data_IF_730812483826
#
_entry.id   IF_730812483826
#
_cell.length_a   1.000
_cell.length_b   1.000
_cell.length_c   1.000
_cell.angle_alpha   90.00
_cell.angle_beta   90.00
_cell.angle_gamma   90.00
#
_symmetry.space_group_name_H-M   'P 1'
#
loop_
_entity.id
_entity.type
_entity.pdbx_description
1 polymer ?
#
# COMPACT_ATOMS: atom_id res chain seq x y z
N UNK A 1 6.19 -11.91 16.95
CA UNK A 1 5.44 -10.64 15.79
C UNK A 1 6.39 -9.97 15.23
N UNK A 2 7.35 -9.62 15.50
CA UNK A 2 8.27 -8.86 14.58
C UNK A 2 8.20 -7.40 14.71
N UNK A 3 7.04 -6.81 15.54
CA UNK A 3 6.36 -5.23 15.10
C UNK A 3 6.85 -4.99 15.92
N UNK A 4 7.57 -3.41 15.88
CA UNK A 4 8.26 -2.89 17.02
C UNK A 4 7.28 -2.11 18.67
N UNK A 5 8.10 -1.76 19.14
CA UNK A 5 7.31 -0.98 20.53
C UNK A 5 6.46 -0.16 20.01
N UNK A 6 7.36 0.55 19.18
CA UNK A 6 6.76 2.36 18.38
C UNK A 6 4.97 1.98 17.56
N UNK A 7 5.50 1.04 16.77
CA UNK A 7 4.50 0.52 15.83
C UNK A 7 3.25 0.02 16.67
N UNK A 8 3.13 -0.65 17.63
CA UNK A 8 2.54 -1.07 18.84
C UNK A 8 1.55 0.23 19.33
N UNK A 9 2.58 1.22 19.59
CA UNK A 9 1.82 2.62 20.24
C UNK A 9 0.94 3.34 19.60
N UNK A 10 1.59 3.22 18.02
CA UNK A 10 1.08 3.72 17.19
C UNK A 10 -0.28 2.99 16.72
N UNK A 11 -0.77 1.77 17.00
CA UNK A 11 -1.88 1.01 16.63
C UNK A 11 -2.94 1.57 17.34
N UNK A 12 -2.39 1.43 18.76
CA UNK A 12 -3.25 1.81 19.76
C UNK A 12 -3.81 3.78 19.65
N UNK A 13 -2.65 4.18 19.08
CA UNK A 13 -2.98 5.67 18.98
C UNK A 13 -4.15 6.26 17.86
N UNK A 14 -4.31 4.95 16.80
CA UNK A 14 -5.20 4.90 16.03
C UNK A 14 -5.85 4.13 15.75
N UNK A 15 -5.99 3.80 17.09
CA UNK A 15 -7.41 2.68 17.99
C UNK A 15 -7.64 1.68 16.96
N UNK A 16 -6.58 0.83 16.01
CA UNK A 16 -6.38 -0.09 15.46
C UNK A 16 -6.13 -1.38 16.52
N UNK A 17 -5.26 -1.16 17.28
CA UNK A 17 -4.86 -2.31 18.11
C UNK A 17 -5.08 -1.41 19.96
N UNK A 18 -5.67 -2.17 20.42
CA UNK A 18 -5.75 -1.54 22.14
C UNK A 18 -4.91 -2.28 22.45
N UNK A 19 -4.02 -1.98 24.17
CA UNK A 19 -4.04 -3.18 24.89
C UNK A 19 -5.14 -3.98 25.78
N UNK A 20 -4.80 -4.79 26.77
CA UNK A 20 -5.90 -5.03 27.29
C UNK A 20 -6.08 -4.89 28.56
N UNK A 21 -5.07 -4.04 28.98
CA UNK A 21 -5.20 -3.07 30.09
C UNK A 21 -3.51 -2.24 30.13
N UNK A 22 -3.41 -1.09 30.65
CA UNK A 22 -2.24 -0.70 31.06
C UNK A 22 -2.17 -0.87 32.56
N UNK A 23 -1.12 -1.43 32.86
CA UNK A 23 -0.97 -1.54 34.37
C UNK A 23 0.25 0.04 35.37
N UNK A 24 -0.13 -0.07 36.91
CA UNK A 24 0.00 1.14 37.56
C UNK A 24 1.34 1.54 36.92
N UNK A 25 2.63 1.08 36.59
CA UNK A 25 3.71 1.39 36.20
C UNK A 25 3.69 1.87 34.49
N UNK A 26 2.31 2.23 34.00
CA UNK A 26 1.98 2.73 32.64
C UNK A 26 2.84 1.90 31.12
N UNK A 27 2.88 0.01 32.19
CA UNK A 27 3.15 -0.42 31.01
C UNK A 27 1.73 -1.50 30.11
N UNK A 28 1.72 -1.48 29.02
CA UNK A 28 0.69 -1.83 28.18
C UNK A 28 1.06 -3.24 28.02
N UNK A 29 -0.53 -4.21 28.37
CA UNK A 29 -0.30 -5.21 29.00
C UNK A 29 -1.32 -5.79 27.45
N UNK A 30 -1.30 -6.75 26.83
CA UNK A 30 -1.49 -7.53 25.53
C UNK A 30 -1.90 -9.12 25.68
N UNK A 31 -2.96 -9.23 25.62
CA UNK A 31 -3.58 -10.68 26.24
C UNK A 31 -3.69 -11.38 24.64
N UNK A 32 -4.49 -12.73 24.89
CA UNK A 32 -4.12 -13.26 23.77
C UNK A 32 -5.35 -12.92 22.61
N UNK A 33 -6.05 -12.06 23.12
CA UNK A 33 -7.19 -11.30 21.86
C UNK A 33 -6.53 -10.83 21.25
N UNK A 34 -5.73 -9.61 21.90
CA UNK A 34 -5.00 -8.44 21.21
C UNK A 34 -4.10 -9.50 20.61
N UNK A 35 -2.88 -10.51 20.50
CA UNK A 35 -2.34 -11.37 19.89
C UNK A 35 -2.91 -11.57 18.57
N UNK A 36 -4.19 -11.91 18.94
CA UNK A 36 -5.38 -12.71 17.92
C UNK A 36 -5.29 -11.40 16.98
N UNK A 37 -6.03 -10.58 16.80
CA UNK A 37 -6.28 -9.14 16.35
C UNK A 37 -5.05 -9.11 15.42
N UNK A 38 -3.59 -8.55 16.50
CA UNK A 38 -2.06 -8.50 15.53
C UNK A 38 -1.93 -9.55 14.42
N UNK A 39 -2.41 -10.44 14.48
CA UNK A 39 -2.46 -11.85 13.41
C UNK A 39 -2.78 -10.82 12.12
N UNK A 40 -4.36 -10.81 12.64
CA UNK A 40 -4.86 -10.29 11.38
C UNK A 40 -4.44 -9.05 10.98
N UNK A 41 -4.08 -8.29 11.78
CA UNK A 41 -3.70 -6.92 11.15
C UNK A 41 -2.17 -6.76 10.41
N UNK A 42 -1.62 -7.66 10.66
CA UNK A 42 -0.44 -8.00 10.05
C UNK A 42 -0.46 -9.14 8.76
N UNK A 43 -1.61 -9.98 8.56
CA UNK A 43 -2.35 -10.65 7.22
C UNK A 43 -2.79 -9.31 6.23
N UNK A 44 -3.42 -8.77 6.60
CA UNK A 44 -3.91 -7.59 5.94
C UNK A 44 -2.71 -6.77 5.40
N UNK A 45 -2.10 -6.45 6.72
CA UNK A 45 -0.88 -5.39 6.30
C UNK A 45 0.41 -6.36 4.85
N UNK A 46 0.22 -7.76 5.13
CA UNK A 46 0.99 -8.19 4.05
C UNK A 46 0.43 -8.29 2.78
N UNK A 47 -0.69 -8.49 2.78
CA UNK A 47 -1.33 -8.06 1.36
C UNK A 47 -1.27 -6.08 1.30
N UNK A 48 -0.79 -6.04 1.71
CA UNK A 48 -0.25 -4.32 1.59
C UNK A 48 -2.25 -3.04 1.68
N UNK A 49 -3.36 -3.69 2.26
CA UNK A 49 -4.25 -2.95 2.92
C UNK A 49 -3.84 -1.69 3.47
N UNK A 50 -4.31 -0.79 3.28
CA UNK A 50 -3.99 0.94 4.38
C UNK A 50 -4.65 0.07 5.67
N UNK A 51 -4.58 1.10 6.79
CA UNK A 51 -4.41 0.62 8.06
C UNK A 51 -6.31 0.85 8.26
N UNK A 52 -6.47 1.95 7.78
CA UNK A 52 -8.13 2.49 7.88
C UNK A 52 -9.43 1.70 7.49
N UNK A 53 -8.36 0.27 6.15
CA UNK A 53 -9.33 0.02 5.46
C UNK A 53 -9.45 -1.69 6.53
N UNK A 54 -8.50 -2.07 7.19
CA UNK A 54 -7.84 -2.87 7.79
C UNK A 54 -8.57 -2.96 9.28
N UNK A 55 -8.91 -1.58 9.68
CA UNK A 55 -9.87 -1.25 10.65
C UNK A 55 -10.98 -1.18 10.36
N UNK A 56 -11.41 -0.99 9.35
CA UNK A 56 -12.93 -1.54 8.83
C UNK A 56 -13.78 -2.90 8.38
N UNK A 57 -12.56 -3.71 8.25
CA UNK A 57 -12.15 -4.84 8.03
C UNK A 57 -12.43 -5.73 9.40
N UNK A 58 -11.45 -5.20 10.10
CA UNK A 58 -12.11 -5.76 11.96
C UNK A 58 -12.76 -5.48 12.73
N UNK A 59 -13.06 -4.28 12.38
CA UNK A 59 -14.09 -3.56 13.25
C UNK A 59 -15.85 -4.04 12.74
N UNK A 60 -16.21 -4.33 11.85
CA UNK A 60 -17.41 -4.55 10.73
C UNK A 60 -17.63 -5.60 10.95
N UNK A 61 -18.54 -6.63 11.36
CA UNK A 61 -19.12 -8.07 11.20
C UNK A 61 -19.56 -8.11 9.70
N UNK A 62 -20.17 -7.24 8.80
CA UNK A 62 -20.71 -7.58 8.05
C UNK A 62 -19.87 -6.63 6.67
N UNK A 63 -18.55 -6.79 6.88
CA UNK A 63 -17.75 -6.24 5.94
C UNK A 63 -17.89 -7.30 5.12
N UNK A 64 -17.74 -7.65 3.69
CA UNK A 64 -17.71 -8.24 2.44
C UNK A 64 -16.04 -8.03 2.17
N UNK A 65 -15.19 -9.23 2.98
CA UNK A 65 -13.99 -9.56 2.80
C UNK A 65 -13.59 -9.94 1.21
N UNK A 66 -14.45 -10.47 0.62
CA UNK A 66 -14.43 -10.80 -0.39
C UNK A 66 -14.50 -10.16 -1.69
N UNK A 67 -15.07 -9.05 -1.66
CA UNK A 67 -15.17 -7.75 -2.55
C UNK A 67 -13.97 -6.99 -2.06
N UNK A 68 -13.50 -6.43 -0.81
CA UNK A 68 -12.34 -6.11 -0.29
C UNK A 68 -10.74 -6.76 -1.39
N UNK A 69 -10.88 -8.18 -0.82
CA UNK A 69 -9.80 -8.61 -1.70
C UNK A 69 -9.75 -8.43 -3.43
N UNK A 70 -11.10 -8.94 -4.16
CA UNK A 70 -11.45 -8.24 -5.61
C UNK A 70 -11.14 -6.56 -5.94
N UNK A 71 -10.58 -5.94 -4.91
CA UNK A 71 -10.76 -4.36 -5.13
C UNK A 71 -9.39 -4.07 -4.92
N UNK A 72 -8.40 -4.72 -4.07
CA UNK A 72 -7.42 -5.26 -3.99
C UNK A 72 -6.67 -5.41 -5.05
N UNK A 73 -7.01 -6.51 -5.43
CA UNK A 73 -6.79 -7.55 -6.49
C UNK A 73 -6.32 -6.55 -7.61
N UNK A 74 -7.19 -5.50 -7.99
CA UNK A 74 -7.58 -4.68 -9.18
C UNK A 74 -6.17 -3.67 -8.85
N UNK A 75 -6.06 -2.86 -7.54
CA UNK A 75 -4.85 -2.39 -7.56
C UNK A 75 -3.96 -2.36 -7.82
N UNK A 76 -3.68 -3.42 -7.40
CA UNK A 76 -2.48 -4.75 -7.97
C UNK A 76 -2.08 -4.64 -9.16
N UNK A 77 -3.15 -4.84 -9.82
CA UNK A 77 -2.87 -4.97 -11.80
C UNK A 77 -2.85 -3.57 -11.78
N UNK A 78 -3.30 -2.37 -11.84
CA UNK A 78 -2.67 -1.61 -11.82
C UNK A 78 -1.42 -0.70 -11.23
N UNK A 79 -1.06 -1.20 -10.14
CA UNK A 79 0.19 -0.99 -10.05
C UNK A 79 1.46 -1.27 -10.72
N UNK A 80 1.11 -3.02 -11.25
CA UNK A 80 1.83 -3.70 -12.21
C UNK A 80 2.09 -3.13 -13.20
N UNK A 81 0.95 -2.86 -14.03
CA UNK A 81 0.88 -1.64 -15.02
C UNK A 81 1.16 -0.25 -15.34
N UNK A 82 1.75 -0.16 -13.75
CA UNK A 82 2.27 1.60 -14.07
C UNK A 82 3.92 0.79 -13.81
N UNK A 83 4.35 0.15 -12.97
CA UNK A 83 5.94 -0.42 -12.94
C UNK A 83 6.13 -1.21 -14.37
N UNK A 84 5.58 -1.65 -14.58
CA UNK A 84 5.57 -1.93 -16.47
C UNK A 84 6.31 -1.02 -17.32
N UNK A 85 5.36 -0.21 -17.18
CA UNK A 85 5.54 1.40 -18.12
C UNK A 85 7.03 2.01 -17.54
N UNK A 86 6.84 2.14 -16.63
CA UNK A 86 8.51 2.65 -15.65
C UNK A 86 9.26 1.80 -16.44
N UNK A 87 9.63 0.48 -16.34
CA UNK A 87 10.90 -0.45 -16.32
C UNK A 87 10.66 -0.45 -17.81
N UNK A 88 9.95 -0.23 -19.05
CA UNK A 88 9.81 -0.04 -20.38
C UNK A 88 10.22 1.45 -20.53
N UNK A 89 10.15 2.67 -19.81
CA UNK A 89 10.68 4.06 -19.91
C UNK A 89 12.51 3.81 -19.36
N UNK A 90 12.83 3.34 -18.65
CA UNK A 90 14.36 3.18 -18.32
C UNK A 90 15.11 2.14 -18.97
N UNK A 91 14.12 1.36 -19.91
CA UNK A 91 15.17 0.39 -20.80
C UNK A 91 15.40 1.27 -22.13
N UNK A 92 14.50 1.99 -22.69
CA UNK A 92 14.57 3.05 -23.20
C UNK A 92 15.42 4.17 -23.16
N UNK A 93 15.87 4.20 -22.09
CA UNK A 93 16.64 5.81 -21.72
C UNK A 93 18.05 5.06 -21.57
N UNK A 94 18.10 3.59 -21.23
CA UNK A 94 19.61 2.56 -21.09
C UNK A 94 20.09 2.30 -22.71
N UNK A 95 19.14 1.89 -23.16
CA UNK A 95 19.37 1.67 -25.44
C UNK A 95 19.96 3.11 -25.92
N UNK A 96 19.48 4.39 -25.54
CA UNK A 96 20.16 5.79 -25.55
C UNK A 96 21.12 5.55 -25.47
N UNK A 97 22.05 5.41 -24.13
CA UNK A 97 22.96 5.34 -23.63
C UNK A 97 24.14 4.59 -24.22
N UNK A 98 23.76 3.20 -24.70
CA UNK A 98 24.38 2.02 -24.70
C UNK A 98 25.07 2.32 -26.53
N UNK A 99 23.79 2.44 -27.17
CA UNK A 99 23.96 2.81 -28.36
C UNK A 99 23.76 4.47 -29.07
N UNK A 100 24.47 5.19 -29.32
CA UNK A 100 25.17 6.29 -29.86
C UNK A 100 23.97 6.89 -31.25
N UNK A 101 22.68 6.93 -30.84
CA UNK A 101 21.86 7.11 -31.46
C UNK A 101 20.77 8.27 -30.89
N UNK A 102 20.86 9.56 -31.22
CA UNK A 102 20.13 11.01 -29.97
C UNK A 102 18.59 10.42 -30.80
N UNK A 103 17.94 9.96 -30.07
CA UNK A 103 16.57 9.94 -29.51
C UNK A 103 15.80 11.27 -30.00
N UNK A 104 14.56 11.59 -30.73
CA UNK A 104 14.65 13.28 -30.94
C UNK A 104 13.76 13.62 -29.45
N UNK A 105 12.96 14.92 -29.32
CA UNK A 105 12.94 15.32 -27.98
C UNK A 105 11.27 15.10 -27.90
N UNK A 106 10.58 13.91 -28.95
CA UNK A 106 9.23 13.86 -29.10
C UNK A 106 9.31 12.58 -28.45
N UNK A 107 10.25 11.75 -28.83
CA UNK A 107 10.54 10.17 -28.11
C UNK A 107 10.79 10.25 -26.95
N UNK A 108 12.03 11.23 -26.63
CA UNK A 108 11.96 11.30 -24.86
C UNK A 108 10.68 11.40 -24.31
N UNK A 109 9.66 12.38 -24.51
CA UNK A 109 8.77 12.58 -23.95
C UNK A 109 7.27 11.64 -24.24
N UNK A 110 7.09 10.70 -25.20
CA UNK A 110 6.11 10.14 -25.24
C UNK A 110 5.85 9.04 -23.87
N UNK A 111 6.66 8.86 -23.30
CA UNK A 111 6.70 7.66 -22.04
C UNK A 111 5.95 8.95 -20.70
N UNK A 112 6.38 10.19 -20.78
CA UNK A 112 5.91 10.91 -19.91
C UNK A 112 4.36 11.73 -20.11
N UNK A 113 3.98 11.47 -21.01
CA UNK A 113 2.71 12.13 -22.10
C UNK A 113 1.76 11.15 -21.68
N UNK A 114 1.93 10.05 -21.75
CA UNK A 114 0.84 9.16 -21.23
C UNK A 114 0.35 9.19 -19.70
N UNK A 115 1.31 8.95 -19.20
CA UNK A 115 1.55 9.41 -17.57
C UNK A 115 0.71 10.76 -17.44
N UNK A 116 0.98 11.79 -18.12
CA UNK A 116 0.60 13.42 -17.78
C UNK A 116 -1.26 13.18 -18.24
N UNK A 117 -1.75 12.70 -19.40
CA UNK A 117 -3.00 12.81 -19.63
C UNK A 117 -4.12 12.01 -19.26
N UNK A 118 -3.12 10.82 -18.19
CA UNK A 118 -4.04 10.37 -17.22
C UNK A 118 -4.07 10.75 -15.87
N UNK A 119 -3.16 11.34 -15.62
CA UNK A 119 -2.77 12.15 -13.94
C UNK A 119 -4.14 13.10 -14.49
N UNK A 120 -4.30 13.86 -15.74
CA UNK A 120 -5.13 15.24 -15.77
C UNK A 120 -6.29 14.46 -16.30
N UNK A 121 -7.23 13.72 -16.73
CA UNK A 121 -8.18 13.38 -16.88
C UNK A 121 -8.49 12.83 -15.66
N UNK A 122 -7.88 12.17 -14.66
CA UNK A 122 -8.08 11.29 -13.09
C UNK A 122 -8.31 12.63 -12.49
N UNK A 123 -8.49 13.93 -12.16
CA UNK A 123 -7.58 15.22 -11.67
C UNK A 123 -9.03 16.12 -12.38
N UNK A 124 -9.16 15.77 -13.50
CA UNK A 124 -10.30 17.13 -14.12
C UNK A 124 -11.48 16.42 -15.07
N UNK A 125 -11.41 15.44 -15.30
CA UNK A 125 -12.17 14.72 -16.25
C UNK A 125 -13.41 13.83 -15.23
#
# INVERSE_FOLDING_TARGET
SGVSPRTLRFYDEIGLLKPARINSSGYRIYGKKEVDRLQHILFYRTMAFKLDDIQEVLDNPSFDHQKALIKHQQMLLEKRAQIDTLLTTVQQTLDMYEGGRKMSDKEKFEGFKQQKLKENEESYG
#
